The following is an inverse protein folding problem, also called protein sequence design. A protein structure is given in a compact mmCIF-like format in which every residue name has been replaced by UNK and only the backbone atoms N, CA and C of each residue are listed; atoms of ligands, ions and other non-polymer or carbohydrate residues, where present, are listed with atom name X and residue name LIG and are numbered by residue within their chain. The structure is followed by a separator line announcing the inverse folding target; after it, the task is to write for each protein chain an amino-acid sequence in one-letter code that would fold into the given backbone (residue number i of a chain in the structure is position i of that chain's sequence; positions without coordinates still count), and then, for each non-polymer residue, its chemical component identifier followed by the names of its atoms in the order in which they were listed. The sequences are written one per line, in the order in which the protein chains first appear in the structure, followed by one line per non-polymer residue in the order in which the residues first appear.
data_IF_378047373050
#
_entry.id   IF_378047373050
#
_cell.length_a   1.000
_cell.length_b   1.000
_cell.length_c   1.000
_cell.angle_alpha   90.00
_cell.angle_beta   90.00
_cell.angle_gamma   90.00
#
_symmetry.space_group_name_H-M   'P 1'
#
loop_
_entity.id
_entity.type
_entity.pdbx_description
1 polymer ?
#
# COMPACT_ATOMS: atom_id res chain seq x y z
N UNK A 1 44.44 -9.60 -58.42
CA UNK A 1 44.43 -10.03 -57.53
C UNK A 1 43.36 -9.36 -56.66
N UNK A 2 42.78 -9.97 -56.74
CA UNK A 2 41.51 -9.34 -55.11
C UNK A 2 41.64 -10.09 -53.95
N UNK A 3 42.14 -9.24 -52.73
CA UNK A 3 42.21 -9.90 -51.35
C UNK A 3 40.62 -9.81 -51.21
N UNK A 4 39.90 -10.48 -51.52
CA UNK A 4 38.56 -10.62 -50.38
C UNK A 4 38.77 -10.38 -49.09
N UNK A 5 38.68 -9.25 -48.44
CA UNK A 5 38.67 -9.24 -46.89
C UNK A 5 37.18 -9.82 -46.22
N UNK A 6 37.01 -10.82 -46.18
CA UNK A 6 35.98 -11.16 -45.49
C UNK A 6 35.95 -10.42 -43.86
N UNK A 7 34.93 -9.64 -44.06
CA UNK A 7 34.34 -9.17 -42.85
C UNK A 7 33.71 -10.17 -41.76
N UNK A 8 34.35 -10.58 -40.74
CA UNK A 8 33.28 -11.54 -39.45
C UNK A 8 32.88 -10.50 -38.80
N UNK A 9 31.18 -10.45 -39.06
CA UNK A 9 30.61 -9.47 -38.49
C UNK A 9 30.65 -10.23 -36.85
N UNK A 10 30.89 -9.79 -36.15
CA UNK A 10 30.29 -11.04 -34.87
C UNK A 10 29.46 -10.34 -34.43
N UNK A 11 28.22 -10.79 -34.36
CA UNK A 11 27.14 -10.57 -34.36
C UNK A 11 26.71 -11.08 -32.89
N UNK A 12 27.43 -9.94 -31.68
CA UNK A 12 27.43 -9.81 -30.32
C UNK A 12 25.52 -9.91 -30.15
N UNK A 13 25.27 -11.73 -29.43
CA UNK A 13 23.50 -11.53 -29.45
C UNK A 13 23.96 -10.85 -28.18
N UNK A 14 23.41 -10.06 -27.46
CA UNK A 14 23.26 -9.57 -26.39
C UNK A 14 21.97 -10.46 -25.45
N UNK A 15 22.39 -11.52 -24.99
CA UNK A 15 21.31 -12.23 -24.32
C UNK A 15 20.76 -10.90 -23.17
N UNK A 16 19.75 -10.39 -22.78
CA UNK A 16 19.45 -9.40 -21.83
C UNK A 16 18.38 -10.98 -21.24
N UNK A 17 19.47 -10.61 -19.54
CA UNK A 17 19.03 -11.76 -18.32
C UNK A 17 17.44 -11.29 -18.00
N UNK A 18 16.44 -12.40 -18.18
CA UNK A 18 15.25 -11.78 -17.88
C UNK A 18 15.31 -11.04 -16.17
N UNK A 19 14.53 -9.19 -16.53
CA UNK A 19 14.33 -8.16 -15.48
C UNK A 19 13.15 -9.45 -14.58
N UNK A 20 13.95 -10.33 -13.67
CA UNK A 20 12.74 -10.93 -12.51
C UNK A 20 11.84 -9.16 -12.63
N UNK A 21 10.44 -8.92 -12.26
CA UNK A 21 9.59 -7.94 -11.73
C UNK A 21 10.02 -8.29 -10.45
N UNK A 22 10.35 -7.23 -9.71
CA UNK A 22 10.45 -6.57 -8.63
C UNK A 22 8.84 -7.10 -7.88
N UNK A 23 8.71 -7.99 -7.08
CA UNK A 23 7.40 -8.48 -6.81
C UNK A 23 6.85 -7.78 -5.75
N UNK A 24 5.63 -6.95 -6.00
CA UNK A 24 4.73 -6.12 -5.01
C UNK A 24 4.18 -6.57 -3.97
N UNK A 25 4.11 -5.81 -2.79
CA UNK A 25 3.78 -6.60 -1.76
C UNK A 25 2.41 -6.03 -1.34
N UNK A 26 1.74 -6.38 0.10
CA UNK A 26 0.32 -5.77 0.59
C UNK A 26 0.32 -5.43 1.75
N UNK A 27 0.48 -4.21 2.43
CA UNK A 27 0.20 -3.78 3.59
C UNK A 27 -1.13 -4.26 3.58
N UNK A 28 -1.01 -5.09 4.93
CA UNK A 28 -2.56 -5.36 5.84
C UNK A 28 -2.72 -4.32 6.94
N UNK A 29 -3.96 -3.99 7.38
CA UNK A 29 -4.28 -2.97 8.64
C UNK A 29 -5.28 -3.85 8.63
N UNK A 30 -5.38 -3.80 10.05
CA UNK A 30 -6.92 -4.15 10.89
C UNK A 30 -7.22 -3.37 11.67
N UNK A 31 -8.24 -2.82 11.69
CA UNK A 31 -8.56 -1.91 12.88
C UNK A 31 -10.27 -2.66 13.38
N UNK A 32 -10.07 -2.22 14.51
CA UNK A 32 -12.01 -1.92 14.98
C UNK A 32 -12.60 -0.64 14.47
N UNK A 33 -14.10 -1.12 14.01
CA UNK A 33 -15.15 -0.43 13.51
C UNK A 33 -16.47 -0.88 13.93
N UNK A 34 -16.25 -0.77 14.98
CA UNK A 34 -17.97 -0.75 15.12
C UNK A 34 -18.97 0.28 14.20
N UNK A 35 -20.04 -1.05 14.41
CA UNK A 35 -21.08 -0.72 12.74
C UNK A 35 -21.35 0.85 13.17
N UNK A 36 -21.79 0.89 13.62
CA UNK A 36 -22.16 2.14 14.26
C UNK A 36 -21.38 3.75 13.42
N UNK A 37 -20.36 3.30 13.38
CA UNK A 37 -18.95 4.50 13.20
C UNK A 37 -18.86 4.06 11.58
N UNK A 38 -19.23 2.94 11.11
CA UNK A 38 -18.61 2.61 10.09
C UNK A 38 -18.62 3.92 9.01
N UNK A 39 -19.10 4.41 8.62
CA UNK A 39 -19.51 5.42 7.35
C UNK A 39 -18.89 6.68 7.85
N UNK A 40 -18.25 6.70 9.43
CA UNK A 40 -17.74 7.83 9.70
C UNK A 40 -16.05 7.31 9.48
N UNK A 41 -15.98 6.18 9.36
CA UNK A 41 -14.46 5.79 9.10
C UNK A 41 -14.01 5.78 7.60
N UNK A 42 -15.36 5.65 6.88
CA UNK A 42 -15.15 5.49 5.44
C UNK A 42 -14.60 6.87 4.78
N UNK A 43 -15.16 7.80 4.93
CA UNK A 43 -15.61 9.52 5.18
C UNK A 43 -14.42 9.89 5.20
N UNK A 44 -13.53 9.60 6.96
CA UNK A 44 -11.89 10.04 7.35
C UNK A 44 -11.02 9.31 6.35
N UNK A 45 -11.10 8.24 6.38
CA UNK A 45 -10.09 7.32 5.01
C UNK A 45 -10.10 7.52 3.97
N UNK A 46 -11.12 8.47 3.11
CA UNK A 46 -11.27 9.11 1.87
C UNK A 46 -11.13 10.98 2.38
N UNK A 47 -10.58 11.16 3.38
CA UNK A 47 -10.48 12.29 3.49
C UNK A 47 -8.66 12.55 3.58
N UNK A 48 -8.07 11.96 4.48
CA UNK A 48 -7.15 11.97 4.68
C UNK A 48 -5.69 10.55 4.17
N UNK A 49 -5.92 9.54 4.56
CA UNK A 49 -4.95 8.33 4.12
C UNK A 49 -5.14 8.28 2.52
N UNK A 50 -6.11 8.66 2.10
CA UNK A 50 -6.76 8.29 0.36
C UNK A 50 -6.00 9.30 -0.39
N UNK A 51 -5.94 10.69 -0.67
CA UNK A 51 -5.28 11.56 -1.00
C UNK A 51 -3.33 11.46 -0.80
N UNK A 52 -3.41 11.33 0.27
CA UNK A 52 -1.94 10.89 0.63
C UNK A 52 -1.41 9.91 0.21
N UNK A 53 -2.16 8.76 -0.14
CA UNK A 53 -1.76 7.39 -0.60
C UNK A 53 -1.51 7.45 -1.71
N UNK A 54 -2.38 8.10 -2.16
CA UNK A 54 -2.11 8.30 -3.88
C UNK A 54 -1.11 9.21 -4.38
N UNK A 55 -0.31 9.96 -3.61
CA UNK A 55 1.19 10.57 -4.03
C UNK A 55 2.44 10.29 -3.76
N UNK A 56 2.65 8.59 -2.64
CA UNK A 56 2.95 8.09 -2.46
C UNK A 56 4.01 7.16 -3.27
N UNK A 57 5.56 7.19 -3.65
CA UNK A 57 5.93 6.59 -4.87
C UNK A 57 6.03 5.02 -4.42
N UNK A 58 5.48 4.34 -5.62
CA UNK A 58 5.31 2.95 -5.62
C UNK A 58 3.34 2.43 -4.78
N UNK A 59 2.77 3.31 -4.75
CA UNK A 59 1.22 2.85 -3.73
C UNK A 59 0.82 2.58 -5.12
N UNK A 60 0.48 1.35 -5.32
CA UNK A 60 -1.35 0.99 -6.64
C UNK A 60 -2.21 0.77 -6.32
N UNK A 61 -2.78 0.94 -5.27
CA UNK A 61 -4.15 1.18 -4.69
C UNK A 61 -4.78 -0.02 -3.67
N UNK A 62 -5.57 0.36 -3.17
CA UNK A 62 -5.79 -0.24 -2.19
C UNK A 62 -7.33 -0.27 -2.06
N UNK A 63 -8.00 -1.90 -1.33
CA UNK A 63 -9.28 -2.24 -0.86
C UNK A 63 -9.50 -1.94 0.53
N UNK A 64 -10.82 -1.58 0.86
CA UNK A 64 -11.27 -1.69 2.56
C UNK A 64 -12.59 -3.02 2.59
N UNK A 65 -12.08 -3.55 3.65
CA UNK A 65 -12.98 -4.29 3.66
C UNK A 65 -13.68 -4.06 5.64
N UNK A 66 -15.21 -4.26 5.09
CA UNK A 66 -15.23 -4.66 6.67
C UNK A 66 -15.77 -5.87 7.19
N UNK A 67 -15.58 -6.34 8.27
CA UNK A 67 -16.40 -7.91 8.93
C UNK A 67 -17.46 -7.24 9.78
N UNK A 68 -18.94 -7.40 9.47
CA UNK A 68 -19.87 -7.38 10.32
C UNK A 68 -20.21 -7.99 11.49
N UNK A 69 -19.94 -9.53 11.68
CA UNK A 69 -19.11 -9.61 12.75
C UNK A 69 -19.02 -9.69 13.67
N UNK A 70 -17.63 -9.36 13.36
CA UNK A 70 -16.33 -8.87 14.31
C UNK A 70 -16.31 -7.26 14.86
N UNK A 71 -16.82 -6.59 13.62
CA UNK A 71 -16.85 -4.57 13.90
C UNK A 71 -15.43 -4.60 13.12
N UNK A 72 -15.04 -5.52 12.41
CA UNK A 72 -13.10 -5.03 12.12
C UNK A 72 -13.61 -4.23 11.19
N UNK A 73 -12.23 -3.32 10.49
CA UNK A 73 -12.18 -2.94 9.01
C UNK A 73 -10.86 -3.34 8.75
N UNK A 74 -10.73 -3.85 7.61
CA UNK A 74 -9.18 -4.46 6.66
C UNK A 74 -9.10 -3.68 5.60
N UNK A 75 -7.96 -3.07 6.13
CA UNK A 75 -7.23 -2.51 4.88
C UNK A 75 -6.28 -3.82 3.73
N UNK A 76 -5.89 -3.20 2.85
CA UNK A 76 -5.31 -4.22 1.87
C UNK A 76 -4.77 -2.62 0.96
N UNK A 77 -3.31 -2.85 1.20
CA UNK A 77 -2.63 -1.25 0.50
C UNK A 77 -1.19 -1.84 -0.44
N UNK A 78 -1.80 -1.81 -1.37
CA UNK A 78 -1.00 -2.38 -2.56
C UNK A 78 0.50 -1.69 -3.14
N UNK A 79 1.33 -2.06 -2.65
CA UNK A 79 2.56 -1.34 -3.37
C UNK A 79 3.55 -1.94 -4.25
N UNK A 80 4.37 -1.33 -5.26
CA UNK A 80 5.37 -2.11 -6.19
C UNK A 80 5.97 -2.76 -5.57
N UNK A 81 7.03 -2.23 -4.44
CA UNK A 81 8.41 -2.74 -3.70
C UNK A 81 7.98 -2.51 -2.49
N UNK A 82 8.75 -3.47 -1.70
CA UNK A 82 9.01 -3.20 -0.08
C UNK A 82 9.52 -2.09 0.23
N UNK A 83 10.83 -1.95 -0.71
CA UNK A 83 11.44 -0.21 -0.52
C UNK A 83 11.08 0.55 -0.73
N UNK A 84 9.61 0.66 -1.59
CA UNK A 84 9.51 2.30 -1.67
C UNK A 84 7.88 2.10 -0.69
N UNK A 85 7.54 0.87 -0.32
CA UNK A 85 6.62 1.21 0.88
C UNK A 85 7.37 1.82 2.30
N UNK A 86 8.60 0.84 2.40
CA UNK A 86 9.31 1.04 3.93
C UNK A 86 10.51 2.15 3.76
N UNK A 87 10.70 3.08 2.33
CA UNK A 87 11.27 4.08 2.64
C UNK A 87 9.99 5.60 3.11
N UNK A 88 9.04 5.73 3.22
CA UNK A 88 8.06 6.51 3.95
C UNK A 88 8.21 6.31 5.44
N UNK A 89 9.07 7.79 5.37
CA UNK A 89 9.65 8.39 6.84
C UNK A 89 7.60 8.32 7.89
N UNK A 90 8.54 7.76 8.57
CA UNK A 90 7.24 7.64 10.04
C UNK A 90 6.72 8.72 10.74
N UNK A 91 7.74 10.08 10.46
CA UNK A 91 7.36 11.23 10.29
C UNK A 91 5.44 11.48 9.70
N UNK A 92 6.12 10.96 8.47
CA UNK A 92 4.97 11.75 7.34
C UNK A 92 3.72 10.80 7.71
N UNK A 93 3.80 9.75 7.98
CA UNK A 93 2.53 8.51 8.23
C UNK A 93 2.17 8.80 9.73
N UNK A 94 2.80 9.51 10.71
CA UNK A 94 2.15 10.28 12.11
C UNK A 94 1.21 11.15 11.40
N UNK A 95 1.54 12.16 10.68
CA UNK A 95 1.38 12.93 10.15
C UNK A 95 -0.40 12.92 9.54
N UNK A 96 -0.05 12.07 8.53
CA UNK A 96 -1.57 11.46 7.85
C UNK A 96 -2.39 10.94 9.07
N UNK A 97 -1.95 9.99 10.27
CA UNK A 97 -2.63 9.39 11.10
C UNK A 97 -3.38 10.93 11.82
N UNK A 98 -2.58 12.01 12.33
CA UNK A 98 -3.10 12.99 13.24
C UNK A 98 -4.49 13.50 12.42
N UNK A 99 -4.35 13.74 11.14
CA UNK A 99 -5.03 14.24 10.45
C UNK A 99 -6.83 13.34 10.05
N UNK A 100 -6.50 12.16 9.79
CA UNK A 100 -7.45 11.27 10.14
C UNK A 100 -8.12 11.30 11.45
N UNK A 101 -7.53 11.27 12.52
CA UNK A 101 -8.24 11.74 13.54
C UNK A 101 -8.67 12.64 14.39
N UNK A 102 -8.30 14.00 13.62
CA UNK A 102 -8.82 15.21 13.64
C UNK A 102 -10.07 15.47 12.79
N UNK A 103 -10.39 14.87 11.72
CA UNK A 103 -11.41 14.67 10.78
C UNK A 103 -12.59 13.91 11.86
N UNK A 104 -11.89 12.00 12.52
CA UNK A 104 -13.14 11.73 13.27
C UNK A 104 -13.78 12.43 14.39
N UNK A 105 -12.67 13.42 15.22
CA UNK A 105 -13.01 14.24 16.45
C UNK A 105 -13.71 15.31 16.28
N UNK A 106 -13.74 15.85 15.12
CA UNK A 106 -14.49 17.16 14.15
C UNK A 106 -15.96 16.60 14.04
N UNK A 107 -16.08 15.31 13.23
CA UNK A 107 -17.19 14.96 12.82
C UNK A 107 -17.93 14.48 14.20
N UNK A 108 -17.31 14.10 15.40
CA UNK A 108 -18.36 13.71 16.63
C UNK A 108 -18.39 14.66 17.78
N UNK A 109 -17.50 15.85 17.63
CA UNK A 109 -17.46 16.69 18.80
C UNK A 109 -16.44 16.15 19.81
N UNK A 110 -15.90 15.44 19.56
CA UNK A 110 -14.90 14.94 20.04
C UNK A 110 -13.22 15.88 20.66
N UNK A 111 -13.02 15.68 21.46
CA UNK A 111 -11.81 16.70 22.25
C UNK A 111 -10.40 16.58 21.33
N UNK A 112 -9.84 16.97 20.87
CA UNK A 112 -8.22 16.50 20.21
C UNK A 112 -7.49 16.27 21.64
N UNK A 113 -7.10 14.75 20.54
CA UNK A 113 -6.55 13.98 21.96
C UNK A 113 -7.09 12.96 22.58
N UNK A 114 -8.53 12.80 21.95
CA UNK A 114 -8.98 11.68 22.65
C UNK A 114 -8.81 10.39 22.09
N UNK A 115 -8.49 9.49 23.02
CA UNK A 115 -8.67 8.48 22.26
C UNK A 115 -9.67 7.75 21.08
N UNK A 116 -8.34 7.25 19.97
CA UNK A 116 -8.61 6.75 18.94
C UNK A 116 -10.01 5.85 18.79
N UNK A 117 -10.79 5.97 18.06
CA UNK A 117 -12.15 6.11 17.64
C UNK A 117 -12.03 4.40 16.90
N UNK A 118 -11.24 4.07 16.37
CA UNK A 118 -10.72 2.84 15.61
C UNK A 118 -9.24 2.91 15.44
N UNK A 119 -8.94 1.89 16.98
CA UNK A 119 -8.05 1.12 17.52
C UNK A 119 -7.40 0.13 16.45
N UNK A 120 -6.61 0.48 16.16
CA UNK A 120 -5.42 -0.55 15.46
C UNK A 120 -5.55 -2.05 16.18
N UNK A 121 -5.68 -3.33 15.73
CA UNK A 121 -5.91 -4.62 16.51
C UNK A 121 -4.66 -5.09 16.02
N UNK A 122 -3.95 -4.94 14.22
CA UNK A 122 -2.56 -6.00 13.84
C UNK A 122 -2.50 -4.80 12.49
N UNK A 123 -1.08 -5.26 12.13
CA UNK A 123 -0.70 -4.91 11.17
C UNK A 123 0.03 -6.19 10.69
N UNK A 124 0.40 -6.53 9.17
CA UNK A 124 0.89 -7.12 8.47
C UNK A 124 1.65 -7.07 6.90
N UNK A 125 2.72 -7.78 6.71
CA UNK A 125 2.51 -7.69 5.14
C UNK A 125 2.29 -9.46 4.49
N UNK A 126 1.51 -9.03 3.44
CA UNK A 126 1.15 -10.41 2.74
C UNK A 126 2.17 -10.50 1.32
N UNK A 127 2.65 -11.38 0.88
CA UNK A 127 3.10 -11.59 0.02
C UNK A 127 2.17 -12.65 -0.91
N UNK A 128 1.86 -12.11 -2.44
CA UNK A 128 1.72 -12.45 -3.58
C UNK A 128 2.09 -14.00 -3.88
N UNK A 129 1.11 -15.26 -3.64
CA UNK A 129 1.93 -16.65 -3.73
C UNK A 129 0.98 -17.29 -5.66
N UNK A 130 1.97 -17.58 -5.80
CA UNK A 130 1.61 -18.51 -7.13
C UNK A 130 1.41 -19.89 -7.27
N UNK A 131 0.18 -20.44 -7.45
CA UNK A 131 0.08 -21.84 -7.57
C UNK A 131 1.59 -22.14 -8.99
N UNK A 132 1.75 -23.55 -8.42
CA UNK A 132 2.04 -24.55 -9.41
C UNK A 132 1.84 -24.72 -10.60
N UNK A 133 1.90 -24.68 -11.59
CA UNK A 133 1.21 -25.10 -13.07
C UNK A 133 1.37 -26.10 -12.83
N UNK A 134 0.18 -26.73 -13.82
CA UNK A 134 -0.48 -28.50 -14.14
C UNK A 134 0.07 -28.69 -14.91
#
# INVERSE_FOLDING_TARGET
MSRAMALLLAMLLSVAAPVVAEQGVIEQVRLAVPASHRELWLQAEASSWQPWLEQQPGFEGRELFWDPEREEGLLLIRWSSREQWKAIPSEEVQQVQEVFEARVNQALNRDPGSAPLFPLLAEGELQAQLLPSQ
#
